data_IF_326085658630
#
_entry.id   IF_326085658630
#
_cell.length_a   1.000
_cell.length_b   1.000
_cell.length_c   1.000
_cell.angle_alpha   90.00
_cell.angle_beta   90.00
_cell.angle_gamma   90.00
#
_symmetry.space_group_name_H-M   'P 1'
#
loop_
_entity.id
_entity.type
_entity.pdbx_description
1 polymer ?
#
# COMPACT_ATOMS: atom_id res chain seq x y z
N UNK A 1 -13.17 -0.19 2.50
CA UNK A 1 -12.16 -0.50 1.25
C UNK A 1 -13.28 -0.49 0.30
N UNK A 2 -14.52 -1.06 0.16
CA UNK A 2 -15.57 -1.42 -0.68
C UNK A 2 -16.76 -0.02 -1.04
N UNK A 3 -15.94 0.96 -0.10
CA UNK A 3 -17.06 2.24 -0.45
C UNK A 3 -18.74 1.51 -0.07
N UNK A 4 -19.24 0.53 0.46
CA UNK A 4 -20.47 0.13 0.82
C UNK A 4 -20.70 0.52 2.18
N UNK A 5 -21.70 1.30 1.60
CA UNK A 5 -22.87 1.58 3.09
C UNK A 5 -23.21 0.67 4.21
N UNK A 6 -22.26 1.13 5.40
CA UNK A 6 -22.32 -0.20 6.44
C UNK A 6 -22.59 0.60 7.72
N UNK A 7 -23.40 -0.30 8.85
CA UNK A 7 -24.00 0.70 10.04
C UNK A 7 -23.65 -0.65 10.93
N UNK A 8 -22.61 -0.56 11.81
CA UNK A 8 -22.22 -1.45 12.72
C UNK A 8 -22.88 -1.27 14.40
N UNK A 9 -23.17 -1.92 14.96
CA UNK A 9 -23.23 -1.41 16.36
C UNK A 9 -24.93 -1.21 16.40
N UNK A 10 -26.02 -1.73 15.67
CA UNK A 10 -26.84 -0.76 15.68
C UNK A 10 -28.01 -2.26 16.76
N UNK A 11 -27.70 -1.61 18.09
CA UNK A 11 -28.26 -2.65 19.16
C UNK A 11 -29.73 -2.81 19.05
N UNK A 12 -30.56 -1.81 18.39
CA UNK A 12 -31.89 -1.33 18.46
C UNK A 12 -32.45 -2.94 17.53
N UNK A 13 -31.89 -3.62 16.41
CA UNK A 13 -32.22 -4.60 16.03
C UNK A 13 -32.55 -5.66 16.26
N UNK A 14 -33.29 -6.84 16.27
CA UNK A 14 -33.27 -7.69 16.47
C UNK A 14 -33.73 -8.71 15.46
N UNK A 15 -32.39 -9.97 14.81
CA UNK A 15 -32.47 -10.61 13.90
C UNK A 15 -33.23 -12.15 14.52
N UNK A 16 -34.14 -12.81 13.17
CA UNK A 16 -34.43 -14.19 14.12
C UNK A 16 -33.87 -14.41 12.21
N UNK A 17 -32.85 -15.14 12.42
CA UNK A 17 -32.51 -15.81 11.53
C UNK A 17 -33.14 -17.27 10.98
N UNK A 18 -33.54 -17.98 11.84
CA UNK A 18 -34.84 -19.15 11.85
C UNK A 18 -35.64 -18.36 10.52
N UNK A 19 -36.18 -17.39 11.45
CA UNK A 19 -37.71 -17.27 10.43
C UNK A 19 -37.08 -15.96 9.59
N UNK A 20 -36.38 -15.77 9.36
CA UNK A 20 -35.90 -14.82 8.15
C UNK A 20 -36.45 -13.52 8.40
N UNK A 21 -36.67 -13.07 9.31
CA UNK A 21 -37.08 -11.87 9.82
C UNK A 21 -36.30 -10.92 10.83
N UNK A 22 -36.13 -9.18 10.40
CA UNK A 22 -35.58 -8.46 11.39
C UNK A 22 -36.95 -7.73 12.25
N UNK A 23 -36.49 -7.36 13.32
CA UNK A 23 -37.14 -6.05 14.37
C UNK A 23 -36.58 -5.31 14.16
N UNK A 24 -36.85 -3.99 13.86
CA UNK A 24 -36.56 -2.72 14.25
C UNK A 24 -37.51 -1.80 14.87
N UNK A 25 -37.36 -1.56 16.19
CA UNK A 25 -38.25 -0.90 17.31
C UNK A 25 -39.88 -1.88 17.16
N UNK A 26 -41.21 -1.00 16.68
CA UNK A 26 -42.44 -2.22 16.65
C UNK A 26 -42.54 -2.35 15.14
N UNK A 27 -41.51 -2.40 13.97
CA UNK A 27 -41.69 -3.04 12.63
C UNK A 27 -40.75 -4.08 12.11
N UNK A 28 -41.55 -5.25 11.54
CA UNK A 28 -41.09 -6.48 11.43
C UNK A 28 -40.75 -6.56 10.01
N UNK A 29 -39.28 -6.77 9.47
CA UNK A 29 -39.10 -6.67 7.86
C UNK A 29 -39.06 -8.17 7.68
N UNK A 30 -39.39 -9.22 6.52
CA UNK A 30 -39.13 -10.05 6.17
C UNK A 30 -37.97 -10.10 5.11
N UNK A 31 -37.39 -10.99 4.67
CA UNK A 31 -36.27 -11.64 3.70
C UNK A 31 -37.01 -11.18 2.23
N UNK A 32 -36.59 -10.01 1.44
CA UNK A 32 -37.15 -9.66 0.36
C UNK A 32 -37.89 -8.07 0.57
N UNK A 33 -37.93 -7.56 1.48
CA UNK A 33 -38.15 -6.26 1.97
C UNK A 33 -37.21 -5.12 1.78
N UNK A 34 -37.15 -4.10 1.11
CA UNK A 34 -36.89 -2.74 1.37
C UNK A 34 -36.22 -2.78 2.53
N UNK A 35 -35.02 -1.97 2.82
CA UNK A 35 -34.67 -1.10 3.45
C UNK A 35 -33.80 -0.15 3.28
N UNK A 36 -33.61 0.90 3.52
CA UNK A 36 -32.20 1.70 2.91
C UNK A 36 -31.49 2.23 4.09
N UNK A 37 -29.94 2.21 4.02
CA UNK A 37 -29.29 2.25 4.79
C UNK A 37 -28.32 4.04 4.52
N UNK A 38 -28.30 4.75 5.92
CA UNK A 38 -27.30 5.57 5.77
C UNK A 38 -25.96 5.66 6.51
N UNK A 39 -24.86 5.01 6.06
CA UNK A 39 -23.93 4.76 6.69
C UNK A 39 -22.85 5.99 7.10
N UNK A 40 -23.45 7.00 7.11
CA UNK A 40 -22.44 8.33 7.66
C UNK A 40 -23.46 8.79 9.16
N UNK A 41 -24.63 8.88 8.51
CA UNK A 41 -25.94 9.44 10.05
C UNK A 41 -25.84 8.05 11.09
N UNK A 42 -25.64 6.71 10.45
CA UNK A 42 -26.05 5.30 11.07
C UNK A 42 -27.50 4.97 11.41
N UNK A 43 -28.55 5.75 10.14
CA UNK A 43 -29.53 5.89 10.20
C UNK A 43 -30.45 4.44 9.05
N UNK A 44 -31.36 4.27 9.14
CA UNK A 44 -32.07 2.80 8.64
C UNK A 44 -33.28 3.32 9.02
N UNK A 45 -33.55 3.36 6.86
CA UNK A 45 -35.29 3.94 6.45
C UNK A 45 -35.69 3.32 6.12
N UNK A 46 -36.62 2.75 6.37
CA UNK A 46 -37.67 1.75 5.50
C UNK A 46 -38.24 2.33 4.59
N UNK A 47 -38.12 1.24 3.62
CA UNK A 47 -38.69 1.14 1.76
C UNK A 47 -37.22 1.43 0.51
N UNK A 48 -37.75 1.27 -0.01
CA UNK A 48 -36.27 2.01 -1.00
C UNK A 48 -36.21 3.88 -1.28
N UNK A 49 -35.73 4.20 -0.89
CA UNK A 49 -35.48 5.69 -1.22
C UNK A 49 -34.63 6.01 -2.84
N UNK A 50 -35.22 7.07 -3.20
CA UNK A 50 -34.08 7.49 -4.45
C UNK A 50 -33.09 7.61 -4.38
N UNK A 51 -32.26 7.50 -5.08
CA UNK A 51 -30.71 7.52 -5.32
C UNK A 51 -30.46 8.35 -6.17
N UNK A 52 -29.08 8.97 -6.16
CA UNK A 52 -28.70 9.97 -7.18
C UNK A 52 -27.21 8.81 -7.73
N UNK A 53 -26.32 8.43 -8.82
CA UNK A 53 -25.23 8.69 -8.61
C UNK A 53 -24.55 9.82 -8.59
N UNK A 54 -23.01 10.35 -8.04
CA UNK A 54 -22.29 11.24 -7.52
C UNK A 54 -21.82 11.46 -8.48
N UNK A 55 -21.54 10.35 -9.68
CA UNK A 55 -20.80 11.04 -10.94
C UNK A 55 -21.32 11.59 -12.03
N UNK A 56 -23.30 11.57 -11.52
CA UNK A 56 -23.84 12.33 -12.54
C UNK A 56 -24.09 13.72 -12.39
N UNK A 57 -23.46 14.05 -10.91
CA UNK A 57 -23.66 15.80 -10.60
C UNK A 57 -22.90 16.62 -11.42
N UNK A 58 -23.48 17.05 -12.37
CA UNK A 58 -22.27 17.93 -13.50
C UNK A 58 -21.43 18.92 -12.56
N UNK A 59 -21.96 19.74 -11.16
CA UNK A 59 -21.01 20.49 -10.70
C UNK A 59 -20.06 19.85 -9.84
N UNK A 60 -20.07 18.42 -9.49
CA UNK A 60 -19.15 17.60 -9.34
C UNK A 60 -17.58 17.64 -9.89
N UNK A 61 -18.25 16.94 -11.45
CA UNK A 61 -17.14 16.83 -12.77
C UNK A 61 -16.49 18.14 -13.01
N UNK A 62 -17.06 18.97 -12.91
CA UNK A 62 -16.50 20.70 -13.35
C UNK A 62 -15.75 20.43 -12.20
N UNK A 63 -16.15 21.02 -10.81
CA UNK A 63 -15.22 20.82 -9.61
C UNK A 63 -13.98 19.71 -9.91
N UNK A 64 -13.85 18.62 -9.96
CA UNK A 64 -13.08 17.73 -10.33
C UNK A 64 -12.17 17.73 -11.62
N UNK A 65 -12.38 18.91 -12.32
CA UNK A 65 -11.66 18.89 -13.45
C UNK A 65 -10.33 20.00 -12.82
N UNK A 66 -11.18 21.67 -12.09
CA UNK A 66 -9.94 22.09 -11.47
C UNK A 66 -9.13 21.55 -10.31
N UNK A 67 -9.57 20.44 -9.74
CA UNK A 67 -8.97 19.57 -8.76
C UNK A 67 -7.62 19.08 -9.76
N UNK A 68 -7.59 18.36 -10.57
CA UNK A 68 -6.73 17.59 -11.82
C UNK A 68 -5.80 19.04 -12.56
N UNK A 69 -6.55 20.11 -12.11
CA UNK A 69 -5.53 21.39 -13.16
C UNK A 69 -4.36 21.78 -12.00
N UNK A 70 -4.57 21.61 -10.96
CA UNK A 70 -3.89 21.94 -9.74
C UNK A 70 -2.72 20.78 -9.02
N UNK A 71 -3.28 19.76 -8.85
CA UNK A 71 -2.48 18.37 -9.29
C UNK A 71 -1.63 18.14 -9.49
N UNK A 72 0.07 17.50 -8.63
CA UNK A 72 1.10 17.09 -9.35
C UNK A 72 1.29 15.51 -9.35
N UNK A 73 0.96 15.10 -8.84
CA UNK A 73 0.83 13.43 -8.21
C UNK A 73 -0.54 12.56 -9.34
N UNK A 74 0.19 11.91 -9.76
CA UNK A 74 -0.67 10.37 -10.12
C UNK A 74 -1.92 9.78 -9.35
N UNK A 75 -2.64 9.86 -9.70
CA UNK A 75 -3.62 9.00 -8.72
C UNK A 75 -4.20 7.53 -9.46
N UNK A 76 -3.63 6.46 -8.86
CA UNK A 76 -3.64 5.12 -9.00
C UNK A 76 -4.79 4.36 -8.34
N UNK A 77 -5.24 3.18 -8.76
CA UNK A 77 -6.48 2.87 -7.96
C UNK A 77 -5.61 1.47 -7.58
N UNK A 78 -6.24 0.57 -6.20
CA UNK A 78 -6.10 -0.57 -5.54
C UNK A 78 -7.22 -1.00 -6.50
N UNK A 79 -7.30 -2.21 -7.20
CA UNK A 79 -8.19 -2.75 -7.91
C UNK A 79 -7.83 -4.65 -8.30
N UNK A 80 -9.00 -5.00 -7.62
CA UNK A 80 -8.68 -6.31 -7.30
C UNK A 80 -9.31 -7.21 -8.68
N UNK A 81 -10.29 -6.38 -9.20
CA UNK A 81 -11.34 -6.94 -10.22
C UNK A 81 -11.49 -6.14 -11.82
N UNK A 82 -11.58 -6.75 -13.04
CA UNK A 82 -11.91 -6.03 -14.14
C UNK A 82 -12.90 -4.79 -14.19
N UNK A 83 -14.37 -5.51 -12.72
CA UNK A 83 -15.27 -4.20 -12.82
C UNK A 83 -14.95 -3.19 -11.57
N UNK A 84 -13.71 -3.41 -10.81
CA UNK A 84 -13.11 -2.57 -9.91
C UNK A 84 -12.49 -1.51 -10.62
N UNK A 85 -11.57 -2.24 -11.58
CA UNK A 85 -10.82 -1.06 -12.46
C UNK A 85 -11.51 -0.24 -13.25
N UNK A 86 -12.82 -0.93 -13.61
CA UNK A 86 -13.51 0.07 -14.42
C UNK A 86 -14.11 1.21 -14.21
N UNK A 87 -14.50 0.85 -12.93
CA UNK A 87 -15.35 1.47 -11.83
C UNK A 87 -13.97 2.65 -11.29
N UNK A 88 -13.05 2.37 -10.92
CA UNK A 88 -12.09 3.16 -10.51
C UNK A 88 -11.69 4.72 -11.51
N UNK A 89 -11.32 4.04 -13.20
CA UNK A 89 -11.72 4.53 -14.09
C UNK A 89 -12.37 5.68 -14.17
N UNK A 90 -13.33 5.33 -13.84
CA UNK A 90 -14.78 6.26 -14.11
C UNK A 90 -14.86 7.41 -13.45
N UNK A 91 -13.97 7.49 -12.06
CA UNK A 91 -13.66 7.94 -11.27
C UNK A 91 -12.42 8.79 -11.18
N UNK A 92 -11.80 8.53 -12.23
CA UNK A 92 -10.52 9.36 -13.19
C UNK A 92 -9.44 8.73 -12.23
N UNK A 93 -9.15 7.34 -12.16
CA UNK A 93 -8.26 6.79 -11.87
C UNK A 93 -6.84 7.06 -13.08
N UNK A 94 -5.46 7.46 -12.69
CA UNK A 94 -5.01 6.88 -13.90
C UNK A 94 -3.95 5.83 -13.79
N UNK A 95 -4.51 4.80 -13.64
CA UNK A 95 -4.04 3.79 -13.63
C UNK A 95 -4.62 2.59 -12.24
N UNK A 96 -3.74 1.15 -12.56
CA UNK A 96 -3.86 0.57 -11.04
C UNK A 96 -2.26 0.57 -10.26
N UNK A 97 -2.00 0.82 -9.27
CA UNK A 97 -0.85 0.94 -8.59
C UNK A 97 -0.86 -0.29 -7.75
N UNK A 98 -1.55 -1.40 -7.23
CA UNK A 98 -1.78 -2.32 -6.98
C UNK A 98 -2.78 -3.33 -7.53
N UNK A 99 -2.83 -4.60 -8.40
CA UNK A 99 -3.36 -5.54 -8.81
C UNK A 99 -3.36 -6.93 -8.05
N UNK A 100 -3.84 -7.53 -6.84
CA UNK A 100 -3.45 -7.94 -6.35
C UNK A 100 -4.10 -9.68 -6.64
N UNK A 101 -3.24 -10.45 -7.50
CA UNK A 101 -3.77 -12.02 -7.55
C UNK A 101 -4.23 -12.84 -7.43
N UNK A 102 -4.18 -13.01 -5.68
CA UNK A 102 -4.62 -13.80 -4.74
C UNK A 102 -6.15 -13.44 -4.39
N UNK A 103 -6.99 -12.38 -4.75
CA UNK A 103 -8.44 -11.92 -4.60
C UNK A 103 -8.89 -12.79 -6.04
N UNK A 104 -7.76 -12.91 -6.99
CA UNK A 104 -8.89 -14.12 -7.79
C UNK A 104 -9.41 -15.16 -7.34
N UNK A 105 -8.84 -15.59 -6.20
CA UNK A 105 -9.42 -16.86 -5.54
C UNK A 105 -10.55 -16.90 -4.49
N UNK A 106 -11.17 -15.56 -4.22
CA UNK A 106 -11.84 -14.76 -3.34
C UNK A 106 -13.01 -14.59 -3.87
N UNK A 107 -14.12 -14.76 -3.58
CA UNK A 107 -15.59 -14.04 -3.96
C UNK A 107 -16.39 -15.64 -5.02
N UNK A 108 -16.91 -14.33 -5.81
CA UNK A 108 -17.90 -14.94 -6.78
C UNK A 108 -17.00 -15.45 -7.55
N UNK A 109 -17.39 -17.04 -8.69
CA UNK A 109 -16.84 -17.51 -9.12
C UNK A 109 -15.40 -17.92 -9.09
N UNK A 110 -14.78 -18.04 -7.84
CA UNK A 110 -13.54 -18.05 -7.44
C UNK A 110 -13.29 -19.78 -6.70
N UNK A 111 -14.70 -20.51 -6.97
CA UNK A 111 -13.89 -22.07 -6.45
C UNK A 111 -13.51 -22.51 -7.00
N UNK A 112 -13.45 -22.80 -8.36
CA UNK A 112 -12.82 -23.69 -9.67
C UNK A 112 -11.31 -22.98 -9.26
N UNK A 113 -10.96 -21.85 -9.32
CA UNK A 113 -9.40 -21.63 -9.55
C UNK A 113 -9.06 -21.81 -8.35
N UNK A 114 -9.56 -21.37 -7.39
CA UNK A 114 -9.23 -21.94 -5.19
C UNK A 114 -9.37 -22.89 -5.48
N UNK A 115 -10.11 -24.09 -5.80
CA UNK A 115 -10.34 -25.48 -5.90
C UNK A 115 -8.23 -26.06 -6.54
N UNK A 116 -8.13 -25.54 -7.89
CA UNK A 116 -6.96 -25.98 -8.44
C UNK A 116 -5.45 -25.01 -7.66
N UNK A 117 -6.11 -24.14 -7.10
CA UNK A 117 -4.69 -23.61 -6.22
C UNK A 117 -4.79 -24.30 -5.23
N UNK A 118 -5.26 -25.02 -4.47
CA UNK A 118 -6.04 -25.87 -3.40
C UNK A 118 -5.15 -26.83 -4.06
N UNK A 119 -4.74 -27.58 -4.95
CA UNK A 119 -4.60 -28.76 -5.55
C UNK A 119 -2.74 -28.75 -5.84
N UNK A 120 -2.30 -27.37 -6.19
CA UNK A 120 -0.58 -26.92 -6.17
C UNK A 120 -0.41 -27.09 -5.13
N UNK A 121 -0.89 -26.52 -4.02
CA UNK A 121 -0.77 -26.27 -2.07
C UNK A 121 -0.19 -27.44 -1.85
N UNK A 122 -0.97 -28.92 -2.50
CA UNK A 122 -1.17 -29.87 -1.93
C UNK A 122 -0.41 -31.42 -2.86
N UNK A 123 0.20 -30.50 -3.60
CA UNK A 123 1.34 -31.45 -4.59
C UNK A 123 2.58 -31.92 -4.12
N UNK A 124 2.87 -32.88 -4.00
CA UNK A 124 4.32 -33.80 -3.51
C UNK A 124 5.29 -33.54 -4.05
N UNK A 125 5.45 -32.96 -5.68
CA UNK A 125 6.91 -32.73 -6.13
C UNK A 125 6.51 -31.51 -7.20
N UNK A 126 7.33 -30.92 -7.93
CA UNK A 126 7.26 -29.76 -8.97
C UNK A 126 6.31 -30.33 -9.91
N UNK A 127 6.99 -31.58 -10.24
CA UNK A 127 5.84 -31.77 -11.26
C UNK A 127 4.64 -32.05 -11.39
N UNK A 128 3.98 -32.29 -10.46
CA UNK A 128 2.31 -32.35 -9.75
C UNK A 128 2.38 -30.79 -9.43
N UNK A 129 2.87 -30.07 -9.15
CA UNK A 129 2.56 -28.29 -8.74
C UNK A 129 2.33 -28.05 -9.96
N UNK A 130 3.16 -28.24 -10.95
CA UNK A 130 3.42 -27.87 -12.73
C UNK A 130 1.83 -28.19 -13.07
N UNK A 131 1.73 -29.55 -13.13
CA UNK A 131 0.08 -29.92 -13.62
C UNK A 131 -1.15 -29.33 -13.35
N UNK A 132 -0.92 -28.82 -11.87
CA UNK A 132 -1.86 -28.22 -11.24
C UNK A 132 -1.77 -26.39 -11.70
N UNK A 133 -0.93 -26.17 -11.45
CA UNK A 133 -0.49 -24.61 -12.44
C UNK A 133 -1.02 -24.48 -13.99
N UNK A 134 -0.91 -25.60 -14.48
CA UNK A 134 -1.39 -25.32 -16.03
C UNK A 134 -2.65 -25.72 -16.11
N UNK A 135 -3.51 -26.37 -14.63
CA UNK A 135 -5.22 -26.20 -14.98
C UNK A 135 -5.48 -25.01 -14.44
N UNK A 136 -4.58 -23.79 -13.54
CA UNK A 136 -5.23 -22.62 -12.76
C UNK A 136 -4.78 -21.74 -13.66
N UNK A 137 -3.66 -22.07 -14.98
CA UNK A 137 -3.53 -21.02 -15.75
C UNK A 137 -4.28 -20.11 -16.78
N UNK A 138 -5.69 -20.91 -16.90
CA UNK A 138 -6.55 -20.06 -18.33
C UNK A 138 -7.18 -19.19 -16.90
N UNK A 139 -7.20 -19.64 -15.87
CA UNK A 139 -8.31 -18.42 -14.88
C UNK A 139 -7.26 -17.67 -14.71
N UNK A 140 -6.13 -17.79 -14.55
CA UNK A 140 -5.19 -16.14 -14.04
C UNK A 140 -5.22 -15.24 -15.00
N UNK A 141 -4.64 -16.04 -16.63
CA UNK A 141 -5.00 -15.58 -17.58
C UNK A 141 -6.02 -14.73 -17.91
N UNK A 142 -6.82 -15.14 -17.70
CA UNK A 142 -8.54 -14.29 -17.84
C UNK A 142 -8.49 -13.44 -17.12
N UNK A 143 -8.44 -13.36 -16.36
CA UNK A 143 -8.83 -11.91 -15.24
C UNK A 143 -7.66 -11.20 -15.66
N UNK A 144 -6.52 -11.45 -15.55
CA UNK A 144 -5.46 -10.16 -15.81
C UNK A 144 -5.45 -9.79 -17.15
N UNK A 145 -5.68 -10.55 -17.95
CA UNK A 145 -6.09 -10.04 -19.61
C UNK A 145 -7.13 -9.20 -19.85
N UNK A 146 -8.52 -9.05 -19.12
CA UNK A 146 -9.42 -8.50 -18.75
C UNK A 146 -8.96 -7.55 -17.88
N UNK A 147 -8.80 -7.49 -16.79
CA UNK A 147 -8.15 -6.57 -16.57
C UNK A 147 -7.04 -4.94 -16.69
N UNK A 148 -6.18 -5.67 -17.74
CA UNK A 148 -5.58 -4.64 -18.59
C UNK A 148 -6.11 -4.40 -19.46
N UNK A 149 -7.23 -5.14 -20.79
CA UNK A 149 -8.01 -4.36 -21.26
C UNK A 149 -8.78 -3.55 -20.89
N UNK A 150 -9.35 -3.26 -19.65
CA UNK A 150 -9.81 -2.19 -18.64
C UNK A 150 -9.03 -1.05 -18.91
N UNK A 151 -8.04 -1.29 -18.42
CA UNK A 151 -6.85 -0.23 -18.43
C UNK A 151 -6.33 -0.09 -19.45
N UNK A 152 -6.54 0.05 -20.73
CA UNK A 152 -5.79 0.46 -22.38
C UNK A 152 -5.67 1.94 -21.94
N UNK A 153 -4.53 2.29 -22.53
CA UNK A 153 -3.81 3.38 -22.28
C UNK A 153 -3.21 3.83 -21.08
N UNK A 154 -3.17 3.18 -19.71
CA UNK A 154 -3.42 3.10 -18.58
C UNK A 154 -2.44 2.23 -18.22
N UNK A 155 -1.01 2.19 -17.36
CA UNK A 155 -0.25 1.58 -16.20
C UNK A 155 -1.00 0.73 -15.27
N UNK A 156 -0.61 -0.97 -15.41
CA UNK A 156 -1.50 -1.60 -14.96
C UNK A 156 -0.18 -2.86 -13.71
N UNK A 157 0.21 -2.25 -12.39
CA UNK A 157 1.01 -3.05 -11.27
C UNK A 157 0.26 -4.13 -10.87
N UNK A 158 1.02 -5.28 -11.03
CA UNK A 158 0.37 -6.87 -10.76
C UNK A 158 1.06 -6.96 -9.98
N UNK A 159 1.25 -7.79 -8.53
CA UNK A 159 1.71 -8.13 -7.82
C UNK A 159 1.94 -9.67 -7.81
N UNK A 160 2.79 -10.05 -7.56
CA UNK A 160 3.25 -11.89 -7.43
C UNK A 160 2.64 -12.22 -6.40
N UNK A 161 2.20 -13.29 -6.53
CA UNK A 161 1.27 -14.17 -5.00
C UNK A 161 2.03 -13.76 -3.82
N UNK A 162 1.77 -13.61 -2.76
CA UNK A 162 2.27 -12.26 -1.37
C UNK A 162 1.90 -13.32 -0.24
N UNK A 163 0.32 -13.97 0.05
CA UNK A 163 0.01 -14.46 1.10
C UNK A 163 0.65 -16.14 1.09
N UNK A 164 0.96 -16.14 2.42
CA UNK A 164 1.29 -18.14 2.38
C UNK A 164 0.39 -19.03 1.93
N UNK A 165 0.41 -20.06 1.76
CA UNK A 165 -0.40 -20.88 1.11
C UNK A 165 -1.32 -21.79 2.23
N UNK A 166 -0.98 -21.66 3.54
CA UNK A 166 -1.79 -22.06 4.56
C UNK A 166 -2.98 -21.04 4.38
N UNK A 167 -3.07 -20.15 4.33
CA UNK A 167 -4.50 -19.37 4.25
C UNK A 167 -5.57 -19.82 3.24
N UNK A 168 -4.95 -20.85 1.94
CA UNK A 168 -5.72 -20.91 1.13
C UNK A 168 -6.30 -22.63 1.78
N UNK A 169 -5.86 -23.14 2.66
CA UNK A 169 -6.11 -24.64 3.08
C UNK A 169 -7.39 -24.20 4.22
N UNK A 170 -8.71 -24.97 3.99
CA UNK A 170 -9.66 -25.15 4.88
C UNK A 170 -9.10 -25.45 6.28
N UNK A 171 -9.89 -24.70 7.08
CA UNK A 171 -9.51 -24.90 8.67
C UNK A 171 -10.68 -26.08 9.22
N UNK A 172 -11.77 -26.33 8.45
CA UNK A 172 -12.91 -27.00 9.18
C UNK A 172 -12.71 -28.29 8.62
N UNK A 173 -13.04 -28.94 9.57
CA UNK A 173 -12.81 -30.96 9.03
C UNK A 173 -13.29 -30.99 7.83
N UNK A 174 -14.79 -31.02 8.35
CA UNK A 174 -15.60 -30.99 6.91
C UNK A 174 -15.42 -30.91 5.47
N UNK A 175 -14.58 -29.39 5.38
CA UNK A 175 -14.36 -28.96 4.24
C UNK A 175 -13.06 -29.72 3.63
N UNK A 176 -11.95 -29.85 5.02
CA UNK A 176 -10.81 -30.46 4.92
C UNK A 176 -11.44 -32.16 4.53
N UNK A 177 -12.22 -32.57 4.74
CA UNK A 177 -12.48 -34.36 4.59
C UNK A 177 -13.44 -33.95 2.38
N UNK A 178 -14.08 -32.74 2.27
CA UNK A 178 -14.36 -32.93 1.04
C UNK A 178 -12.87 -32.60 0.39
N UNK A 179 -12.27 -31.75 1.02
CA UNK A 179 -11.19 -30.96 -0.09
C UNK A 179 -9.97 -32.46 -0.58
N UNK A 180 -9.98 -33.56 0.90
CA UNK A 180 -9.03 -35.06 0.41
C UNK A 180 -9.89 -36.01 -0.50
N UNK A 181 -11.11 -35.81 -0.22
CA UNK A 181 -12.23 -36.34 -1.69
C UNK A 181 -12.18 -36.07 -2.52
N UNK A 182 -11.75 -34.61 -2.94
CA UNK A 182 -11.67 -34.05 -4.46
C UNK A 182 -10.39 -33.50 -5.25
N UNK A 183 -9.50 -34.38 -3.99
CA UNK A 183 -7.86 -34.52 -3.97
C UNK A 183 -7.40 -35.55 -4.16
N UNK A 184 -8.30 -36.66 -4.40
CA UNK A 184 -8.24 -38.25 -4.60
C UNK A 184 -7.11 -38.55 -3.10
N UNK A 185 -6.99 -38.05 -2.10
CA UNK A 185 -5.80 -37.97 -1.00
C UNK A 185 -6.65 -38.18 0.88
N UNK A 186 -5.99 -38.96 1.36
CA UNK A 186 -6.69 -39.29 2.82
C UNK A 186 -6.56 -38.21 3.62
N UNK A 187 -7.77 -37.88 4.61
CA UNK A 187 -7.72 -36.83 5.01
C UNK A 187 -6.67 -36.65 6.21
N UNK A 188 -5.80 -38.07 6.54
CA UNK A 188 -4.30 -37.75 7.39
C UNK A 188 -3.38 -37.03 6.58
N UNK A 189 -2.98 -37.58 5.44
CA UNK A 189 -2.28 -37.11 4.38
C UNK A 189 -2.60 -35.06 4.32
N UNK A 190 -3.71 -35.23 3.93
CA UNK A 190 -4.03 -33.48 3.97
C UNK A 190 -3.66 -32.71 4.73
N UNK A 191 -4.19 -33.40 5.63
CA UNK A 191 -3.81 -32.39 7.36
C UNK A 191 -2.58 -32.43 7.67
N UNK A 192 -1.87 -33.53 7.69
CA UNK A 192 -0.07 -33.37 7.48
C UNK A 192 0.52 -32.00 7.02
N UNK A 193 -0.04 -32.42 5.47
CA UNK A 193 0.53 -31.02 5.13
C UNK A 193 0.26 -29.41 5.32
N UNK A 194 -1.48 -29.83 5.47
CA UNK A 194 -1.39 -28.39 6.12
C UNK A 194 -0.86 -27.86 7.17
N UNK A 195 -0.49 -29.13 8.43
CA UNK A 195 0.15 -28.33 9.38
C UNK A 195 1.95 -28.17 9.05
N UNK A 196 2.42 -29.04 8.04
CA UNK A 196 3.62 -29.29 7.53
C UNK A 196 3.53 -27.14 6.97
N UNK A 197 2.93 -26.55 6.40
CA UNK A 197 2.46 -25.62 6.11
C UNK A 197 2.09 -24.51 7.00
N UNK A 198 1.62 -25.01 8.70
CA UNK A 198 1.46 -23.93 9.75
C UNK A 198 2.10 -22.95 9.77
N UNK A 199 2.34 -21.89 10.67
CA UNK A 199 3.31 -21.12 10.62
C UNK A 199 2.71 -20.25 11.64
N UNK A 200 3.49 -19.93 13.21
CA UNK A 200 3.15 -19.28 13.75
C UNK A 200 2.87 -17.89 13.86
N UNK A 201 3.87 -17.03 13.00
CA UNK A 201 3.60 -15.80 12.66
C UNK A 201 2.95 -15.94 11.13
N UNK A 202 2.07 -16.37 10.54
CA UNK A 202 2.07 -16.17 8.82
C UNK A 202 2.26 -14.91 8.05
N UNK A 203 2.54 -13.67 8.60
CA UNK A 203 3.09 -12.25 8.66
C UNK A 203 4.33 -12.43 8.04
N UNK A 204 5.08 -13.19 8.43
CA UNK A 204 6.89 -12.92 8.40
C UNK A 204 7.39 -14.24 7.79
N UNK A 205 6.59 -15.35 7.87
CA UNK A 205 6.80 -16.34 7.15
C UNK A 205 6.65 -17.09 5.83
N UNK A 206 6.73 -17.89 5.14
CA UNK A 206 7.28 -18.71 3.59
C UNK A 206 5.98 -17.71 2.72
N UNK A 207 6.18 -16.87 2.77
CA UNK A 207 5.47 -15.85 1.37
C UNK A 207 5.81 -15.00 1.02
N UNK A 208 5.52 -14.89 -0.12
CA UNK A 208 6.03 -13.27 -0.94
C UNK A 208 6.91 -13.68 -2.13
N UNK A 209 8.20 -13.11 -2.30
CA UNK A 209 9.57 -13.18 -3.24
C UNK A 209 10.23 -14.82 -2.27
N UNK A 210 9.88 -15.23 -1.12
CA UNK A 210 10.43 -16.34 -0.70
C UNK A 210 9.47 -17.44 -0.98
N UNK A 211 8.68 -17.47 -1.39
CA UNK A 211 7.75 -18.55 -2.19
C UNK A 211 8.00 -18.82 -3.66
N UNK A 212 8.15 -17.56 -4.04
CA UNK A 212 8.70 -17.49 -5.30
C UNK A 212 9.80 -18.00 -6.16
N UNK A 213 10.96 -17.87 -4.88
CA UNK A 213 12.50 -18.64 -5.10
C UNK A 213 12.34 -19.63 -4.68
N UNK A 214 11.13 -20.30 -3.42
CA UNK A 214 11.02 -22.00 -3.09
C UNK A 214 10.25 -22.74 -4.25
N UNK A 215 9.72 -22.18 -5.27
CA UNK A 215 8.35 -22.50 -5.57
C UNK A 215 8.32 -21.77 -7.20
N UNK A 216 9.49 -21.54 -8.20
CA UNK A 216 9.64 -21.00 -9.45
C UNK A 216 8.69 -20.66 -9.96
N UNK A 217 7.94 -22.19 -10.20
CA UNK A 217 6.80 -22.46 -11.49
C UNK A 217 5.54 -21.33 -10.79
N UNK A 218 5.30 -20.69 -9.67
CA UNK A 218 4.18 -20.15 -9.47
C UNK A 218 4.54 -18.73 -9.70
N UNK A 219 5.39 -18.33 -9.55
CA UNK A 219 6.41 -17.07 -10.45
C UNK A 219 6.48 -16.99 -11.80
N UNK A 220 6.68 -18.17 -12.36
CA UNK A 220 6.48 -18.52 -14.14
C UNK A 220 5.13 -18.59 -14.33
N UNK A 221 4.15 -19.44 -14.42
CA UNK A 221 2.65 -19.05 -14.38
C UNK A 221 2.27 -17.59 -14.22
N UNK A 222 2.49 -16.96 -13.39
CA UNK A 222 1.65 -15.42 -13.04
C UNK A 222 2.27 -14.88 -14.07
N UNK A 223 4.13 -14.73 -14.37
CA UNK A 223 4.73 -14.07 -15.20
C UNK A 223 4.24 -14.40 -16.64
N UNK A 224 3.78 -15.44 -17.03
CA UNK A 224 3.61 -15.59 -18.07
C UNK A 224 2.17 -15.45 -18.81
N UNK A 225 1.32 -15.64 -17.81
CA UNK A 225 -0.33 -15.20 -17.54
C UNK A 225 -0.07 -13.45 -18.33
N UNK A 226 0.92 -12.56 -17.52
CA UNK A 226 0.79 -10.90 -17.60
C UNK A 226 1.64 -11.07 -18.90
N UNK A 227 2.63 -11.39 -19.69
CA UNK A 227 3.48 -11.59 -20.66
C UNK A 227 2.39 -11.58 -21.94
N UNK A 228 2.01 -12.92 -21.78
CA UNK A 228 0.93 -13.75 -22.97
C UNK A 228 -0.22 -12.58 -22.99
N UNK A 229 -0.84 -12.02 -21.81
CA UNK A 229 -2.21 -11.00 -22.40
C UNK A 229 -1.66 -10.27 -22.85
N UNK A 230 -0.66 -9.24 -22.33
CA UNK A 230 -0.07 -8.06 -23.41
C UNK A 230 0.30 -7.98 -24.73
N UNK A 231 0.85 -9.42 -24.87
CA UNK A 231 0.99 -9.76 -26.12
C UNK A 231 0.03 -9.60 -27.20
N UNK A 232 -0.79 -10.51 -26.42
CA UNK A 232 -2.15 -10.92 -27.08
C UNK A 232 -3.12 -9.86 -27.49
N UNK A 233 -2.95 -8.75 -26.33
CA UNK A 233 -3.25 -7.18 -26.42
C UNK A 233 -3.07 -6.02 -27.67
N UNK A 234 -1.61 -6.40 -27.45
CA UNK A 234 -0.73 -5.47 -28.11
C UNK A 234 -1.36 -6.00 -29.37
N UNK A 235 -1.09 -7.12 -29.93
CA UNK A 235 -1.73 -7.32 -31.42
C UNK A 235 -3.30 -7.15 -31.80
N UNK A 236 -4.14 -7.06 -30.82
CA UNK A 236 -5.02 -6.50 -30.92
C UNK A 236 -5.37 -5.12 -31.23
N UNK A 237 -4.36 -4.35 -30.71
CA UNK A 237 -4.35 -2.42 -31.15
C UNK A 237 -4.22 -1.65 -30.05
N UNK A 238 -4.22 -2.62 -29.23
CA UNK A 238 -4.08 -1.48 -27.46
C UNK A 238 -3.03 -1.40 -27.29
N UNK A 239 -3.16 -0.38 -26.72
CA UNK A 239 -1.78 0.20 -25.72
C UNK A 239 -1.88 -0.84 -24.53
N UNK A 240 -1.01 -1.28 -23.77
CA UNK A 240 -1.16 -1.94 -22.49
C UNK A 240 0.64 -1.76 -22.26
N UNK A 241 0.37 -1.43 -20.48
CA UNK A 241 1.24 -0.97 -19.41
C UNK A 241 1.65 -1.50 -18.42
N UNK A 242 1.94 -3.28 -18.27
CA UNK A 242 2.05 -3.92 -17.70
C UNK A 242 3.42 -3.56 -16.69
N UNK A 243 3.28 -3.32 -15.20
CA UNK A 243 4.11 -3.53 -14.45
C UNK A 243 4.26 -4.58 -13.42
N UNK A 244 5.47 -5.78 -13.25
CA UNK A 244 5.52 -6.92 -12.46
C UNK A 244 5.91 -6.11 -11.57
N UNK A 245 5.52 -6.78 -10.01
CA UNK A 245 5.70 -6.08 -8.91
C UNK A 245 5.99 -7.85 -8.06
N UNK A 246 7.29 -7.65 -7.19
CA UNK A 246 7.64 -8.48 -6.87
C UNK A 246 7.33 -8.34 -5.05
N UNK A 247 6.55 -8.84 -3.94
CA UNK A 247 6.14 -8.91 -2.82
C UNK A 247 7.44 -9.08 -1.50
N UNK A 248 7.47 -8.32 -1.05
CA UNK A 248 8.21 -8.86 0.59
C UNK A 248 9.90 -9.39 0.56
N UNK A 249 10.24 -8.52 -0.47
CA UNK A 249 11.55 -8.07 -0.55
C UNK A 249 12.39 -7.40 0.39
N UNK A 250 13.52 -7.71 0.86
CA UNK A 250 14.41 -7.39 1.79
C UNK A 250 15.82 -7.79 1.43
N UNK A 251 16.15 -8.40 0.21
CA UNK A 251 17.65 -7.98 -0.31
C UNK A 251 17.34 -8.00 -1.90
N UNK A 252 18.66 -7.15 -2.61
CA UNK A 252 18.60 -7.20 -3.82
C UNK A 252 18.47 -9.00 -4.48
N UNK A 253 19.50 -9.33 -3.67
CA UNK A 253 19.41 -11.09 -4.40
C UNK A 253 18.10 -11.98 -4.52
N UNK A 254 17.17 -11.27 -3.56
CA UNK A 254 15.72 -12.10 -4.12
C UNK A 254 15.16 -11.22 -5.43
N UNK A 255 15.37 -10.39 -5.64
CA UNK A 255 14.87 -9.54 -6.48
C UNK A 255 15.28 -9.75 -8.24
N UNK A 256 16.48 -10.06 -7.70
CA UNK A 256 17.46 -10.90 -9.16
C UNK A 256 17.15 -11.86 -9.37
N UNK A 257 16.58 -12.87 -8.77
CA UNK A 257 16.65 -14.62 -8.58
C UNK A 257 15.47 -14.51 -9.87
N UNK A 258 14.11 -13.44 -9.18
CA UNK A 258 12.76 -13.54 -9.77
C UNK A 258 12.70 -13.04 -10.96
N UNK A 259 14.40 -11.77 -11.43
CA UNK A 259 14.16 -11.34 -12.66
C UNK A 259 14.65 -12.32 -13.92
N UNK A 260 15.67 -13.07 -13.28
CA UNK A 260 16.00 -14.50 -14.19
C UNK A 260 15.31 -14.57 -14.91
N UNK A 261 13.68 -15.38 -14.02
CA UNK A 261 12.47 -16.19 -14.61
C UNK A 261 11.92 -14.96 -15.27
N UNK A 262 11.85 -13.78 -15.33
CA UNK A 262 11.25 -12.89 -15.97
C UNK A 262 11.56 -12.66 -17.36
N UNK A 263 12.91 -12.61 -17.02
CA UNK A 263 13.61 -12.48 -18.75
C UNK A 263 13.73 -13.90 -19.33
N UNK A 264 13.76 -14.66 -18.92
CA UNK A 264 13.54 -16.39 -19.84
C UNK A 264 11.82 -16.56 -19.98
N UNK A 265 11.08 -16.03 -19.26
CA UNK A 265 9.35 -16.42 -19.56
C UNK A 265 8.94 -15.25 -21.12
N UNK A 266 10.30 -14.03 -20.84
CA UNK A 266 9.96 -13.04 -21.96
C UNK A 266 10.04 -13.05 -22.58
N UNK A 267 11.58 -13.43 -23.55
CA UNK A 267 12.05 -14.49 -24.37
C UNK A 267 11.14 -15.32 -25.04
N UNK A 268 10.40 -16.22 -24.03
CA UNK A 268 9.53 -17.15 -24.86
C UNK A 268 8.29 -17.17 -25.28
N UNK A 269 7.74 -16.11 -24.64
CA UNK A 269 6.59 -15.12 -25.33
C UNK A 269 6.70 -14.39 -26.09
N UNK A 270 8.21 -13.42 -26.29
CA UNK A 270 8.72 -12.78 -27.50
C UNK A 270 8.31 -13.83 -29.20
N UNK A 271 9.13 -15.34 -28.77
CA UNK A 271 9.06 -16.10 -29.55
C UNK A 271 7.85 -16.83 -29.88
N UNK A 272 7.34 -17.09 -29.31
CA UNK A 272 5.51 -17.53 -29.16
C UNK A 272 4.75 -16.67 -29.96
N UNK A 273 4.97 -15.16 -29.53
CA UNK A 273 4.04 -14.65 -30.67
C UNK A 273 4.81 -13.54 -31.97
N UNK A 274 6.21 -13.68 -32.16
CA UNK A 274 6.37 -13.18 -33.38
C UNK A 274 6.88 -11.78 -32.91
N UNK A 275 6.86 -11.29 -31.59
CA UNK A 275 7.03 -9.85 -31.32
C UNK A 275 8.50 -9.34 -31.05
N UNK A 276 9.19 -8.79 -31.34
CA UNK A 276 10.61 -8.14 -31.03
C UNK A 276 10.93 -8.04 -29.21
N UNK A 277 9.55 -7.12 -28.67
CA UNK A 277 10.02 -7.24 -27.28
C UNK A 277 8.69 -6.50 -27.24
N UNK A 278 7.73 -7.02 -25.61
CA UNK A 278 6.65 -6.76 -25.08
C UNK A 278 7.51 -5.88 -24.14
N UNK A 279 6.64 -4.68 -24.00
CA UNK A 279 7.46 -3.56 -23.23
C UNK A 279 6.65 -4.05 -21.47
N UNK A 280 6.92 -3.92 -20.62
CA UNK A 280 6.79 -4.10 -19.29
C UNK A 280 7.77 -3.46 -18.51
N UNK A 281 7.38 -3.02 -16.77
CA UNK A 281 8.55 -2.07 -16.50
C UNK A 281 8.69 -3.27 -14.98
N UNK A 282 9.69 -3.75 -14.13
CA UNK A 282 9.95 -4.40 -13.45
C UNK A 282 10.52 -3.99 -12.58
N UNK A 283 9.94 -4.05 -10.73
CA UNK A 283 9.67 -3.64 -9.98
C UNK A 283 9.54 -4.43 -8.45
N UNK A 284 9.53 -3.56 -7.29
CA UNK A 284 9.26 -4.43 -6.11
C UNK A 284 8.54 -3.56 -5.22
N UNK A 285 7.49 -4.04 -4.35
CA UNK A 285 7.03 -3.85 -3.08
C UNK A 285 8.22 -3.47 -2.11
N UNK A 286 8.39 -2.06 -1.92
CA UNK A 286 9.04 -1.50 -0.14
C UNK A 286 8.28 -1.70 0.85
N UNK A 287 7.97 -2.54 1.12
CA UNK A 287 7.54 -3.14 2.63
C UNK A 287 7.93 -3.08 3.75
N UNK A 288 9.09 -4.06 3.68
CA UNK A 288 10.50 -4.67 4.80
C UNK A 288 11.40 -3.48 4.66
N UNK A 289 11.35 -3.47 6.52
CA UNK A 289 11.86 -1.95 6.95
C UNK A 289 13.83 -1.99 6.10
N UNK A 290 14.10 -3.63 5.91
CA UNK A 290 15.32 -3.99 5.05
C UNK A 290 15.63 -3.44 4.12
N UNK A 291 14.32 -3.14 3.11
CA UNK A 291 14.06 -2.92 1.91
C UNK A 291 14.32 -1.51 1.68
N UNK A 292 14.11 -0.59 2.63
CA UNK A 292 14.26 0.72 2.72
C UNK A 292 15.26 0.94 3.24
N UNK A 293 16.46 0.72 3.86
CA UNK A 293 17.18 0.95 4.54
C UNK A 293 18.66 0.94 3.21
N UNK A 294 18.06 -0.54 2.39
CA UNK A 294 18.92 -0.89 1.38
C UNK A 294 18.16 -0.90 -0.18
N UNK A 295 17.71 0.21 -0.03
CA UNK A 295 16.89 0.88 -1.29
C UNK A 295 18.02 0.90 -2.58
N UNK A 296 18.88 1.70 -2.60
CA UNK A 296 19.66 2.39 -3.61
C UNK A 296 20.67 0.41 -4.08
N UNK A 297 20.68 -0.18 -2.96
CA UNK A 297 21.30 -1.24 -4.24
C UNK A 297 20.13 -2.40 -4.78
N UNK A 298 18.87 -1.99 -4.24
CA UNK A 298 17.49 -2.54 -4.80
C UNK A 298 17.19 -2.01 -5.92
N UNK A 299 17.14 -0.83 -6.05
CA UNK A 299 16.86 -0.24 -7.64
C UNK A 299 17.86 -0.25 -8.45
N UNK A 300 19.30 -1.18 -8.48
CA UNK A 300 19.87 -1.25 -9.49
C UNK A 300 18.71 -1.91 -10.26
N UNK A 301 18.28 -3.04 -9.95
CA UNK A 301 17.40 -3.94 -10.56
C UNK A 301 16.22 -3.23 -11.10
N UNK A 302 15.53 -2.80 -9.49
CA UNK A 302 13.99 -2.61 -9.61
C UNK A 302 13.97 -0.91 -10.25
N UNK A 303 12.87 -1.23 -11.52
CA UNK A 303 12.41 -0.16 -11.98
C UNK A 303 11.53 1.24 -11.34
N UNK A 304 10.59 0.78 -10.55
CA UNK A 304 9.90 1.47 -9.46
C UNK A 304 9.61 0.38 -8.48
N UNK A 305 9.71 1.56 -7.47
CA UNK A 305 9.22 1.32 -5.98
C UNK A 305 7.26 1.30 -5.93
N UNK A 306 6.99 0.68 -5.22
CA UNK A 306 5.37 0.37 -4.08
C UNK A 306 5.88 0.79 -2.91
N UNK A 307 5.47 1.42 -2.21
CA UNK A 307 5.81 1.56 -1.17
C UNK A 307 4.65 0.88 -0.19
N UNK A 308 4.72 -0.60 0.10
CA UNK A 308 3.29 -1.05 0.86
C UNK A 308 3.46 -1.21 2.51
N UNK A 309 2.91 0.24 2.70
CA UNK A 309 3.07 0.79 3.71
C UNK A 309 2.37 -0.04 4.88
N UNK A 310 1.17 -1.03 4.46
CA UNK A 310 0.85 -1.46 5.68
C UNK A 310 1.52 -2.51 6.78
N UNK A 311 2.17 -2.94 5.66
CA UNK A 311 3.39 -4.05 6.14
C UNK A 311 4.41 -3.43 6.71
N UNK A 312 5.03 -2.63 6.16
CA UNK A 312 6.08 -1.40 6.48
C UNK A 312 5.83 -1.13 7.89
N UNK A 313 4.20 -0.74 8.05
CA UNK A 313 3.77 -0.26 10.17
C UNK A 313 3.86 -1.45 10.60
N UNK A 314 3.42 -2.73 10.33
CA UNK A 314 3.85 -3.92 10.84
C UNK A 314 5.27 -4.31 11.78
N UNK A 315 5.64 -4.50 10.00
CA UNK A 315 7.17 -4.57 10.54
C UNK A 315 8.29 -3.35 11.28
N UNK A 316 7.45 -2.07 11.43
CA UNK A 316 8.56 -0.64 11.49
C UNK A 316 7.92 -0.88 13.04
N UNK A 317 6.58 -0.77 13.58
CA UNK A 317 6.59 -0.24 15.11
C UNK A 317 6.00 -1.96 15.87
N UNK A 318 6.40 -3.67 15.16
CA UNK A 318 6.26 -4.59 15.43
C UNK A 318 4.97 -4.54 16.21
N UNK A 319 3.62 -4.29 15.69
CA UNK A 319 1.79 -4.56 15.86
C UNK A 319 1.79 -5.13 14.28
N UNK A 320 1.18 -6.69 15.30
CA UNK A 320 0.45 -7.17 14.13
C UNK A 320 -1.17 -6.48 13.98
N UNK A 321 -1.83 -6.37 12.45
CA UNK A 321 -2.69 -5.29 12.25
C UNK A 321 -4.11 -6.64 12.73
N UNK A 322 -3.74 -7.68 12.48
CA UNK A 322 -4.97 -8.36 13.31
C UNK A 322 -4.65 -8.41 14.41
N UNK A 323 -4.46 -8.32 15.48
CA UNK A 323 -4.57 -8.02 16.67
C UNK A 323 -4.45 -6.53 17.33
N UNK A 324 -3.78 -5.69 16.76
CA UNK A 324 -4.19 -4.40 17.37
C UNK A 324 -5.47 -3.71 17.96
N UNK A 325 -6.48 -4.49 17.72
CA UNK A 325 -7.53 -4.06 18.04
C UNK A 325 -7.66 -4.16 19.55
N UNK A 326 -6.28 -5.00 20.58
CA UNK A 326 -6.30 -5.34 22.02
C UNK A 326 -5.76 -4.42 22.47
N UNK A 327 -5.18 -2.78 22.17
CA UNK A 327 -4.48 -2.27 22.46
C UNK A 327 -4.41 -1.36 21.82
N UNK A 328 -4.54 -0.78 20.63
CA UNK A 328 -3.79 0.62 19.93
C UNK A 328 -5.18 1.66 20.15
N UNK A 329 -6.79 1.24 20.37
CA UNK A 329 -7.34 2.23 20.92
C UNK A 329 -7.06 2.98 22.80
N UNK A 330 -6.47 2.06 23.44
CA UNK A 330 -6.03 2.83 24.40
C UNK A 330 -4.35 3.58 24.59
N UNK A 331 -3.98 3.12 23.48
CA UNK A 331 -2.45 4.04 23.07
C UNK A 331 -3.13 5.69 22.87
N UNK A 332 -4.34 5.33 21.71
CA UNK A 332 -4.97 6.82 21.29
C UNK A 332 -5.73 7.25 22.24
N UNK A 333 -6.43 6.94 23.08
CA UNK A 333 -7.17 7.55 24.61
C UNK A 333 -5.75 8.06 25.30
N UNK A 334 -4.73 7.48 25.85
CA UNK A 334 -3.70 8.22 26.60
C UNK A 334 -2.48 8.37 26.18
N UNK A 335 -2.96 9.14 24.54
CA UNK A 335 -2.32 10.18 23.42
C UNK A 335 -0.35 9.50 23.73
N UNK A 336 -0.37 8.52 24.26
CA UNK A 336 0.62 7.65 23.71
C UNK A 336 1.22 7.67 21.89
N UNK A 337 -0.15 7.44 21.54
CA UNK A 337 0.10 7.72 19.95
C UNK A 337 -0.97 8.87 19.01
N UNK A 338 -0.85 9.70 18.72
CA UNK A 338 -2.01 10.69 17.90
C UNK A 338 -2.76 10.42 16.90
N UNK A 339 -3.42 8.90 16.98
CA UNK A 339 -3.40 8.31 15.75
C UNK A 339 -3.33 6.95 15.80
N UNK A 340 -4.41 5.93 14.67
CA UNK A 340 -3.99 4.84 14.56
C UNK A 340 -3.05 4.97 13.55
N UNK A 341 -1.75 3.79 13.70
CA UNK A 341 -0.66 3.98 12.82
C UNK A 341 -1.36 3.15 11.13
N UNK A 342 -1.88 2.54 11.17
CA UNK A 342 -2.50 1.71 9.84
C UNK A 342 -3.83 2.75 9.44
N UNK A 343 -4.31 3.79 9.38
CA UNK A 343 -5.52 4.68 9.25
C UNK A 343 -4.20 5.82 8.70
N UNK A 344 -3.59 6.66 9.72
CA UNK A 344 -2.95 7.31 9.35
C UNK A 344 -1.25 6.99 9.46
N UNK A 345 -0.53 7.85 8.32
CA UNK A 345 0.85 7.82 8.05
C UNK A 345 1.71 8.02 9.47
N UNK A 346 2.60 7.18 10.00
CA UNK A 346 3.51 7.43 11.10
C UNK A 346 4.98 8.48 10.18
N UNK A 347 4.64 9.70 9.86
CA UNK A 347 5.50 10.22 9.14
C UNK A 347 6.95 10.62 10.46
N UNK A 348 7.04 10.34 11.41
CA UNK A 348 8.24 10.82 12.37
C UNK A 348 9.07 9.23 11.83
N UNK A 349 8.59 8.10 12.20
CA UNK A 349 9.46 6.26 12.02
C UNK A 349 8.84 6.38 10.53
N UNK A 350 7.85 5.53 10.38
CA UNK A 350 7.85 5.06 8.89
C UNK A 350 8.22 5.96 7.75
N UNK A 351 7.67 7.39 7.94
CA UNK A 351 8.03 8.33 6.85
C UNK A 351 9.70 8.27 6.86
N UNK A 352 10.35 8.37 8.04
CA UNK A 352 11.68 8.17 7.33
C UNK A 352 12.25 7.27 6.76
N UNK A 353 11.96 6.00 6.91
CA UNK A 353 12.54 5.08 6.03
C UNK A 353 11.66 5.48 4.83
N UNK A 354 10.40 5.93 4.33
CA UNK A 354 10.02 6.11 3.08
C UNK A 354 10.87 7.44 2.50
N UNK A 355 11.02 8.47 3.22
CA UNK A 355 11.97 9.52 2.81
C UNK A 355 13.49 8.88 2.41
N UNK A 356 13.81 8.45 3.26
CA UNK A 356 15.73 7.66 3.15
C UNK A 356 15.26 6.10 1.99
N UNK A 357 14.48 5.27 1.83
CA UNK A 357 14.39 4.89 0.45
C UNK A 357 14.46 5.30 -0.69
N UNK A 358 13.43 6.09 -0.83
CA UNK A 358 13.29 6.84 -1.68
C UNK A 358 14.91 7.95 -2.34
N UNK A 359 15.08 8.55 -1.45
CA UNK A 359 16.54 9.44 -1.44
C UNK A 359 17.55 8.03 -2.45
N UNK A 360 18.18 7.07 -1.55
CA UNK A 360 18.81 5.87 -1.80
C UNK A 360 18.20 5.28 -2.79
N UNK A 361 17.22 5.14 -3.05
CA UNK A 361 17.29 4.44 -4.72
C UNK A 361 17.05 5.80 -6.07
N UNK A 362 16.47 6.69 -5.88
CA UNK A 362 16.92 7.66 -6.98
C UNK A 362 18.22 8.22 -6.65
N UNK A 363 19.13 7.93 -5.69
CA UNK A 363 20.50 8.11 -6.25
C UNK A 363 21.63 6.97 -6.83
N UNK A 364 20.58 6.00 -6.29
CA UNK A 364 21.12 4.86 -7.92
C UNK A 364 20.50 4.81 -9.16
N UNK A 365 19.22 5.05 -9.68
CA UNK A 365 18.05 5.09 -10.20
C UNK A 365 17.34 6.79 -10.65
N UNK A 366 18.31 7.72 -11.34
CA UNK A 366 17.23 9.00 -10.86
C UNK A 366 15.91 9.37 -11.17
N UNK A 367 15.84 8.20 -12.50
CA UNK A 367 14.09 8.36 -13.07
C UNK A 367 13.35 7.05 -12.10
N UNK A 368 13.84 6.63 -10.99
CA UNK A 368 12.90 5.49 -10.76
C UNK A 368 11.86 6.24 -10.01
N UNK A 369 10.48 5.48 -10.47
CA UNK A 369 9.34 5.49 -10.44
C UNK A 369 9.25 4.90 -9.16
N UNK A 370 8.05 5.78 -8.26
CA UNK A 370 7.97 5.57 -6.94
C UNK A 370 6.19 5.73 -6.92
N UNK A 371 5.72 4.84 -5.81
CA UNK A 371 4.33 5.21 -5.13
C UNK A 371 3.73 4.48 -3.74
N UNK A 372 2.94 4.87 -3.77
CA UNK A 372 2.09 4.26 -2.61
C UNK A 372 0.90 3.30 -2.85
N UNK A 373 0.85 2.22 -1.97
CA UNK A 373 -0.35 1.24 -1.88
C UNK A 373 -0.93 1.30 -0.63
N UNK A 374 -2.10 0.87 -0.38
CA UNK A 374 -2.25 0.42 0.72
C UNK A 374 -3.35 1.56 1.12
N UNK A 375 -3.75 1.97 2.50
CA UNK A 375 -4.80 2.53 2.82
C UNK A 375 -4.25 3.86 3.23
N UNK A 376 -3.48 4.38 2.97
CA UNK A 376 -2.57 5.59 3.07
C UNK A 376 -2.65 6.12 2.20
N UNK A 377 -2.88 5.10 1.08
CA UNK A 377 -2.46 6.11 -0.32
C UNK A 377 -3.92 7.06 -0.57
N UNK A 378 -4.90 6.96 0.15
CA UNK A 378 -6.31 7.60 0.36
C UNK A 378 -6.26 8.23 1.67
N UNK A 379 -5.75 8.62 1.89
CA UNK A 379 -6.09 9.32 3.47
C UNK A 379 -5.24 10.64 3.28
N UNK A 380 -5.99 11.82 3.44
CA UNK A 380 -5.41 13.32 3.07
C UNK A 380 -3.87 13.42 3.60
N UNK A 381 -3.62 13.21 4.83
CA UNK A 381 -2.40 13.98 5.50
C UNK A 381 -1.31 12.75 5.23
N UNK A 382 -1.57 11.93 4.63
CA UNK A 382 -0.32 10.71 4.37
C UNK A 382 -0.40 10.98 2.64
N UNK A 383 -1.24 11.22 2.33
CA UNK A 383 -1.61 11.42 0.74
C UNK A 383 0.14 12.95 0.42
N UNK A 384 -0.56 14.36 1.18
CA UNK A 384 0.04 14.96 1.56
C UNK A 384 1.46 15.05 1.52
N UNK A 385 2.18 13.92 2.85
CA UNK A 385 3.28 13.54 3.12
C UNK A 385 4.04 12.73 1.26
N UNK A 386 3.36 11.87 0.81
CA UNK A 386 3.67 11.54 -0.42
C UNK A 386 4.08 12.46 -1.51
N UNK A 387 3.22 13.52 -1.87
CA UNK A 387 3.97 14.77 -2.55
C UNK A 387 5.00 15.06 -2.12
N UNK A 388 4.92 15.78 -0.56
CA UNK A 388 6.00 15.99 0.05
C UNK A 388 7.41 15.80 -0.72
N UNK A 389 7.86 14.17 -0.29
CA UNK A 389 8.73 13.34 -0.21
C UNK A 389 8.50 12.65 -1.59
N UNK A 390 8.11 13.70 -2.18
CA UNK A 390 8.08 13.84 -4.36
C UNK A 390 7.73 12.58 -4.86
N UNK A 391 7.03 11.95 -4.45
CA UNK A 391 6.45 10.58 -4.90
C UNK A 391 6.03 10.53 -6.21
N UNK A 392 5.98 9.51 -7.42
CA UNK A 392 5.02 9.67 -8.50
C UNK A 392 3.58 9.89 -8.45
N UNK A 393 3.46 9.12 -7.84
CA UNK A 393 1.79 8.78 -7.35
C UNK A 393 1.34 7.97 -6.18
N UNK A 394 0.13 8.45 -6.23
CA UNK A 394 -0.50 7.33 -4.80
C UNK A 394 -1.87 6.37 -5.93
N UNK A 395 -2.02 5.44 -4.43
CA UNK A 395 -2.62 4.16 -5.01
C UNK A 395 -4.05 3.91 -3.78
N UNK A 396 -5.16 3.88 -4.19
CA UNK A 396 -6.00 3.89 -3.01
C UNK A 396 -7.27 2.88 -3.47
N UNK A 397 -8.16 2.37 -2.90
CA UNK A 397 -9.69 1.71 -3.29
C UNK A 397 -10.17 2.66 -4.28
N UNK A 398 -10.81 2.39 -5.40
CA UNK A 398 -11.95 2.99 -6.37
C UNK A 398 -12.43 4.08 -5.57
N UNK A 399 -13.06 4.24 -4.66
CA UNK A 399 -14.33 5.28 -4.19
C UNK A 399 -13.28 6.61 -3.80
N UNK A 400 -11.76 5.38 -3.00
CA UNK A 400 -10.98 6.87 -2.41
C UNK A 400 -10.29 8.01 -3.82
N UNK A 401 -10.43 7.14 -4.85
CA UNK A 401 -9.61 8.09 -6.10
C UNK A 401 -9.63 9.35 -5.75
N UNK A 402 -11.36 10.50 -5.71
CA UNK A 402 -11.57 11.19 -5.68
C UNK A 402 -11.23 12.36 -4.68
N UNK A 403 -10.97 11.18 -3.23
CA UNK A 403 -10.82 12.21 -2.38
C UNK A 403 -9.06 12.43 -2.25
N UNK A 404 -8.22 11.17 -2.87
CA UNK A 404 -6.94 11.31 -3.34
C UNK A 404 -6.83 12.31 -3.99
N UNK A 405 -7.49 12.55 -5.17
CA UNK A 405 -7.21 14.15 -6.08
C UNK A 405 -7.06 15.47 -5.25
N UNK A 406 -8.25 15.84 -4.69
CA UNK A 406 -8.49 16.64 -3.56
C UNK A 406 -7.04 16.78 -2.83
N UNK A 407 -7.28 15.97 -1.93
CA UNK A 407 -5.88 16.07 -1.03
C UNK A 407 -5.03 16.86 -1.64
N UNK A 408 -4.04 15.99 -3.00
CA UNK A 408 -3.05 16.32 -3.78
C UNK A 408 -3.38 17.50 -4.37
N UNK A 409 -4.08 18.31 -4.41
CA UNK A 409 -4.52 19.33 -5.46
C UNK A 409 -4.68 20.47 -4.27
N UNK A 410 -4.85 20.10 -3.19
CA UNK A 410 -4.69 20.90 -1.69
C UNK A 410 -3.33 21.19 -1.51
N UNK A 411 -2.71 19.91 -1.59
CA UNK A 411 -1.01 20.03 -0.94
C UNK A 411 -0.38 20.68 -2.32
N UNK A 412 -0.51 20.66 -3.34
CA UNK A 412 -0.07 21.38 -4.67
C UNK A 412 -0.26 22.82 -4.48
N UNK A 413 -1.35 23.47 -3.88
CA UNK A 413 -1.82 24.55 -3.98
C UNK A 413 -1.14 25.33 -2.26
N UNK A 414 -1.11 24.59 -1.54
CA UNK A 414 0.04 25.18 -0.44
C UNK A 414 1.00 25.01 -0.30
N UNK A 415 1.71 24.43 -1.08
CA UNK A 415 3.38 24.19 -1.34
C UNK A 415 3.37 25.67 -2.68
N UNK A 416 2.75 25.85 -3.15
CA UNK A 416 2.83 26.69 -4.35
C UNK A 416 2.17 28.56 -3.30
N UNK A 417 1.66 28.70 -2.39
CA UNK A 417 1.32 29.75 -1.62
C UNK A 417 2.71 30.09 -0.61
N UNK A 418 3.36 28.47 -0.08
CA UNK A 418 4.62 29.00 0.65
C UNK A 418 5.88 29.07 0.02
N UNK A 419 5.83 28.94 -1.74
CA UNK A 419 6.97 29.94 -2.72
C UNK A 419 6.79 30.86 -2.92
N UNK A 420 5.26 31.51 -2.48
CA UNK A 420 4.97 32.83 -3.38
C UNK A 420 5.28 34.04 -2.22
N UNK A 421 6.19 33.70 -0.75
CA UNK A 421 6.44 34.84 0.06
C UNK A 421 7.33 35.61 -0.32
N UNK A 422 7.40 36.83 -0.83
CA UNK A 422 8.51 37.72 -1.31
C UNK A 422 9.47 37.66 -0.14
N UNK A 423 10.47 37.82 -1.05
CA UNK A 423 11.68 38.25 -0.12
C UNK A 423 11.46 40.01 0.34
N UNK A 424 11.76 39.79 1.43
CA UNK A 424 11.79 40.72 2.42
C UNK A 424 12.76 42.10 1.08
N UNK A 425 12.33 43.08 0.49
CA UNK A 425 13.32 43.70 -0.36
C UNK A 425 14.01 44.48 0.53
N UNK A 426 15.54 44.11 0.42
CA UNK A 426 16.11 44.83 1.67
C UNK A 426 16.56 46.46 0.90
N UNK A 427 15.98 46.77 2.42
CA UNK A 427 16.02 48.27 2.20
C UNK A 427 17.33 48.49 2.21
N UNK A 428 17.58 49.80 0.88
CA UNK A 428 18.76 50.36 1.09
C UNK A 428 18.70 51.76 1.41
N UNK A 429 19.25 51.78 2.71
CA UNK A 429 19.22 53.09 3.01
C UNK A 429 20.39 53.90 2.74
N UNK A 430 19.92 54.73 1.62
CA UNK A 430 20.78 56.03 1.11
C UNK A 430 20.91 57.11 1.82
N UNK A 431 22.25 57.03 2.03
CA UNK A 431 22.65 58.28 3.10
C UNK A 431 22.86 58.95 1.90
N UNK A 432 22.50 60.70 2.49
CA UNK A 432 22.86 61.56 1.73
C UNK A 432 24.75 62.01 2.17
N UNK A 433 25.11 62.75 1.21
CA UNK A 433 26.04 62.96 1.38
C UNK A 433 26.50 64.27 1.73
N UNK A 434 28.15 64.20 3.00
CA UNK A 434 28.45 65.17 2.92
C UNK A 434 29.60 65.40 3.39
N UNK A 435 30.07 66.45 2.63
CA UNK A 435 31.66 66.62 2.19
C UNK A 435 32.87 67.23 3.31
N UNK A 436 33.59 66.39 2.49
CA UNK A 436 35.13 66.54 3.17
C UNK A 436 35.55 67.93 4.00
N UNK A 437 35.88 67.45 5.17
CA UNK A 437 37.28 68.54 5.73
C UNK A 437 37.92 68.03 6.51
N UNK A 438 39.40 68.35 6.24
CA UNK A 438 40.56 67.99 6.21
C UNK A 438 41.17 68.30 7.75
N UNK A 439 42.65 67.70 7.95
CA UNK A 439 43.75 67.93 8.63
C UNK A 439 43.88 66.84 9.67
N UNK A 440 44.82 66.55 10.36
CA UNK A 440 46.08 66.70 11.03
C UNK A 440 45.75 65.49 12.89
N UNK A 441 46.89 65.00 12.61
CA UNK A 441 47.62 64.34 13.84
C UNK A 441 47.38 64.56 14.57
N UNK A 442 47.64 63.21 15.85
CA UNK A 442 49.37 62.50 16.45
C UNK A 442 49.04 61.63 16.99
N UNK A 443 49.96 60.82 16.99
CA UNK A 443 50.62 60.13 18.27
C UNK A 443 50.16 59.56 19.61
N UNK A 444 50.86 57.99 19.93
CA UNK A 444 51.76 57.35 20.37
C UNK A 444 50.52 56.65 21.71
N UNK A 445 51.06 55.36 21.77
CA UNK A 445 51.06 54.94 23.10
C UNK A 445 51.80 54.73 24.04
N UNK A 446 52.00 54.32 25.42
CA UNK A 446 52.30 52.49 25.51
C UNK A 446 51.68 52.26 27.16
N UNK A 447 51.70 50.65 27.20
CA UNK A 447 52.28 50.34 27.90
C UNK A 447 51.06 49.16 28.45
N UNK A 448 51.90 47.88 28.82
CA UNK A 448 51.45 46.81 29.65
C UNK A 448 52.20 46.94 30.78
N UNK A 449 52.26 45.97 31.90
CA UNK A 449 52.17 44.60 31.51
C UNK A 449 50.82 44.03 32.86
N UNK A 450 51.16 42.58 32.97
CA UNK A 450 50.98 40.97 33.45
C UNK A 450 50.35 41.20 35.70
N UNK A 451 50.05 40.18 35.47
CA UNK A 451 49.75 39.27 36.83
C UNK A 451 48.50 38.45 36.96
N UNK A 452 48.57 37.38 36.99
CA UNK A 452 49.00 35.80 37.57
C UNK A 452 48.11 35.73 38.74
N UNK A 453 47.32 34.46 38.67
CA UNK A 453 47.62 33.34 39.80
C UNK A 453 46.17 33.55 40.79
N UNK A 454 45.41 32.48 40.92
CA UNK A 454 45.71 31.60 41.85
C UNK A 454 44.03 30.77 42.12
N UNK A 455 44.20 29.35 41.63
CA UNK A 455 42.78 28.04 42.18
C UNK A 455 43.35 28.00 43.18
N UNK A 456 42.91 26.86 43.96
CA UNK A 456 41.35 26.49 44.10
C UNK A 456 40.73 26.01 45.47
N UNK A 457 39.54 25.23 45.85
CA UNK A 457 39.42 24.21 46.79
C UNK A 457 38.02 25.12 47.87
N UNK A 458 36.80 23.96 47.81
CA UNK A 458 37.01 22.70 48.18
C UNK A 458 35.58 22.27 48.70
N UNK A 459 34.95 21.04 48.32
CA UNK A 459 33.67 20.22 49.08
C UNK A 459 32.83 20.21 50.35
N UNK A 460 31.17 20.46 50.74
CA UNK A 460 31.20 19.88 51.43
C UNK A 460 29.48 18.89 50.98
N UNK A 461 29.69 17.95 50.99
CA UNK A 461 28.10 16.81 51.07
C UNK A 461 27.83 16.62 52.40
N UNK A 462 26.94 16.01 53.15
CA UNK A 462 25.06 16.08 52.47
C UNK A 462 24.15 16.12 53.87
N UNK A 463 22.72 16.30 53.63
CA UNK A 463 21.67 15.98 54.20
C UNK A 463 20.85 15.08 54.23
N UNK A 464 20.70 14.07 54.93
CA UNK A 464 19.65 12.95 54.98
C UNK A 464 19.09 12.75 56.20
N UNK A 465 18.35 12.07 57.00
CA UNK A 465 16.40 11.53 56.52
C UNK A 465 15.80 12.37 58.05
N UNK A 466 14.12 12.05 57.53
CA UNK A 466 13.41 11.60 58.11
C UNK A 466 12.16 10.90 57.83
N UNK A 467 11.57 9.36 57.89
CA UNK A 467 10.78 8.67 57.33
C UNK A 467 9.79 8.79 58.31
N UNK A 468 8.82 8.36 57.48
CA UNK A 468 7.50 6.78 58.67
C UNK A 468 6.16 6.98 58.25
N UNK A 469 5.75 5.62 57.95
CA UNK A 469 4.44 5.36 58.40
C UNK A 469 2.58 5.48 57.26
N UNK A 470 2.96 4.12 56.63
CA UNK A 470 1.79 2.63 56.34
C UNK A 470 0.39 2.96 56.83
N UNK A 471 -0.16 2.37 55.80
CA UNK A 471 -1.66 1.76 56.03
C UNK A 471 -2.68 2.76 55.67
N UNK A 472 -3.50 2.38 55.23
CA UNK A 472 -3.96 0.90 54.80
C UNK A 472 -4.49 0.52 52.95
#
# INVERSE_FOLDING_TARGET
GWGKCCIVGAGGLHIDAHARTMKAGDKTFREGDFVTLNGTRGYIYEGKLAMMDATENPRFVEFMSYVDSFRRLKVRTNADTPEDAAKARGFGAEGIGLFRTEHMFYGKNSEEPLFRLRKMIVSKNAAERRAALDELYPYVKKDIKATLEVMDGLPVTIRLLDPPLHEFVPKREEERAKLAGSLGISLAELNKRADDLHESNPMMGHRGVRLGITYPEITEMQVRAILESTAELVKAGKRIMPEIMVPVVGIKNELDDQKLIVDRIHAEVCAKFGIRKVDFMYGTMIEVPRAALTAGRIAQTAEFFSYGTNDLTQMGFGFSRDDIGGFVPDYVEKKILPADPFQILDQEGIGELIAMGIQRGRATRPHLKVGICGEHGGEPSSVEFCHRVGMNYVSCSPFRVPIARLALAQAAIKEGKQVAKPAKAARTAGKPGRPKGSRNQTKKGPGRPKGSKNKPKAARKPGRPKGKKTRK
#
